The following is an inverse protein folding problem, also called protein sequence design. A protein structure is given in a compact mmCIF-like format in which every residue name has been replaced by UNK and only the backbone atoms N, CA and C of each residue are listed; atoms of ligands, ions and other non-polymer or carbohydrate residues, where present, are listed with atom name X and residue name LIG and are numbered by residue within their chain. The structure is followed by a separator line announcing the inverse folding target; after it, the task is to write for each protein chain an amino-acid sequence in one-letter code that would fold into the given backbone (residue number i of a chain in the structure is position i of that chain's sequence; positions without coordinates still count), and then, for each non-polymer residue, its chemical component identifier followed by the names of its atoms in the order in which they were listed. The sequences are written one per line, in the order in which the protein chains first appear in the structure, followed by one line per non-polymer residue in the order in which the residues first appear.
data_IF_603319438964
#
_entry.id   IF_603319438964
#
_cell.length_a   1.000
_cell.length_b   1.000
_cell.length_c   1.000
_cell.angle_alpha   90.00
_cell.angle_beta   90.00
_cell.angle_gamma   90.00
#
_symmetry.space_group_name_H-M   'P 1'
#
loop_
_entity.id
_entity.type
_entity.pdbx_description
1 polymer ?
#
# COMPACT_ATOMS: atom_id res chain seq x y z
N UNK A 1 15.75 28.92 11.69
CA UNK A 1 15.21 27.27 11.52
C UNK A 1 14.73 26.55 12.54
N UNK A 2 13.24 26.89 12.76
CA UNK A 2 12.72 26.00 13.89
C UNK A 2 13.25 24.66 14.03
N UNK A 3 14.06 24.79 14.97
CA UNK A 3 14.48 23.32 15.13
C UNK A 3 13.88 22.78 16.65
N UNK A 4 12.54 22.06 16.21
CA UNK A 4 11.72 21.70 16.94
C UNK A 4 12.10 19.85 16.95
N UNK A 5 12.40 19.11 18.03
CA UNK A 5 13.00 17.90 18.06
C UNK A 5 11.77 16.70 17.51
N UNK A 6 12.24 15.64 16.64
CA UNK A 6 11.31 14.56 15.91
C UNK A 6 10.40 14.30 16.92
N UNK A 7 9.49 13.87 16.90
CA UNK A 7 8.45 13.69 17.37
C UNK A 7 7.78 11.76 16.65
N UNK A 8 8.36 11.09 17.79
CA UNK A 8 7.60 9.74 17.60
C UNK A 8 6.26 9.48 17.79
N UNK A 9 5.55 9.12 16.01
CA UNK A 9 4.40 9.35 16.02
C UNK A 9 4.24 7.78 16.10
N UNK A 10 5.06 6.88 15.39
CA UNK A 10 4.73 5.06 16.09
C UNK A 10 6.36 4.32 15.82
N UNK A 11 6.21 3.38 16.67
CA UNK A 11 6.94 2.56 16.73
C UNK A 11 7.05 1.10 16.40
N UNK A 12 7.19 1.26 14.70
CA UNK A 12 6.84 -0.26 13.88
C UNK A 12 7.95 -1.39 14.19
N UNK A 13 7.25 -2.51 13.79
CA UNK A 13 7.87 -3.38 13.41
C UNK A 13 8.96 -3.72 12.65
N UNK A 14 8.74 -3.09 11.48
CA UNK A 14 9.90 -2.61 10.40
C UNK A 14 10.62 -1.13 10.26
N UNK A 15 10.14 -0.10 10.36
CA UNK A 15 10.56 0.83 10.64
C UNK A 15 9.38 1.73 12.07
N UNK A 16 10.51 2.91 12.64
CA UNK A 16 9.97 3.84 13.25
C UNK A 16 9.60 5.06 12.85
N UNK A 17 8.39 5.50 12.98
CA UNK A 17 8.31 7.06 12.23
C UNK A 17 7.73 8.12 13.03
N UNK A 18 8.97 9.13 12.64
CA UNK A 18 8.75 10.54 13.46
C UNK A 18 8.39 11.63 12.27
N UNK A 19 7.61 12.23 12.94
CA UNK A 19 6.97 13.64 12.52
C UNK A 19 8.43 14.86 12.70
N UNK A 20 8.60 15.36 11.68
CA UNK A 20 9.76 16.04 11.62
C UNK A 20 9.67 17.21 11.11
N UNK A 21 10.02 18.31 11.02
CA UNK A 21 10.30 19.55 10.19
C UNK A 21 11.49 19.43 8.98
N UNK A 22 10.90 19.33 7.57
CA UNK A 22 11.87 19.20 6.64
C UNK A 22 11.65 20.86 6.15
N UNK A 23 12.54 21.63 6.60
CA UNK A 23 12.53 23.30 6.06
C UNK A 23 11.42 23.90 6.69
N UNK A 24 10.26 24.02 5.95
CA UNK A 24 9.09 24.81 6.21
C UNK A 24 7.92 24.19 6.59
N UNK A 25 8.58 22.83 6.66
CA UNK A 25 6.99 22.16 6.25
C UNK A 25 7.00 20.86 7.66
N UNK A 26 5.72 20.30 7.68
CA UNK A 26 5.71 18.86 8.50
C UNK A 26 5.88 18.04 7.37
N UNK A 27 7.10 16.91 8.00
CA UNK A 27 7.52 15.43 7.15
C UNK A 27 7.22 14.40 8.01
N UNK A 28 7.02 13.20 7.49
CA UNK A 28 7.50 12.11 8.01
C UNK A 28 8.75 11.56 7.74
N UNK A 29 9.49 11.32 8.69
CA UNK A 29 10.13 10.74 8.68
C UNK A 29 10.20 8.97 8.67
N UNK A 30 10.86 8.02 8.26
CA UNK A 30 10.70 6.33 8.20
C UNK A 30 11.86 6.14 8.51
N UNK A 31 12.77 5.79 9.48
CA UNK A 31 13.51 5.28 9.61
C UNK A 31 13.66 3.62 10.24
N UNK A 32 14.46 3.17 9.47
CA UNK A 32 14.12 1.25 9.41
C UNK A 32 15.29 1.47 10.63
N UNK A 33 15.36 0.74 11.64
CA UNK A 33 16.40 0.49 12.91
C UNK A 33 16.18 -1.01 12.68
N UNK A 34 18.00 -1.78 13.38
CA UNK A 34 17.73 -2.90 13.41
C UNK A 34 17.37 -3.40 14.73
N UNK A 35 16.93 -5.04 13.92
CA UNK A 35 16.28 -5.53 14.67
C UNK A 35 16.90 -6.82 15.01
N UNK A 36 17.31 -7.23 16.34
CA UNK A 36 18.13 -7.71 17.26
C UNK A 36 17.84 -9.49 16.87
N UNK A 37 16.70 -9.39 16.58
CA UNK A 37 15.64 -10.68 16.24
C UNK A 37 16.51 -11.43 14.99
N UNK A 38 17.19 -10.55 14.24
CA UNK A 38 17.46 -11.05 12.99
C UNK A 38 18.65 -11.16 12.73
N UNK A 39 19.10 -12.45 11.84
CA UNK A 39 20.54 -12.28 11.92
C UNK A 39 20.88 -10.39 10.85
N UNK A 40 22.27 -10.53 11.75
CA UNK A 40 22.75 -8.79 11.30
C UNK A 40 23.19 -8.34 9.76
N UNK A 41 23.64 -9.53 8.90
CA UNK A 41 23.52 -9.10 7.61
C UNK A 41 22.48 -9.42 7.19
N UNK A 42 21.59 -10.06 7.63
CA UNK A 42 20.09 -10.32 6.54
C UNK A 42 19.73 -8.78 6.52
N UNK A 43 19.30 -8.51 8.20
CA UNK A 43 18.97 -7.23 8.51
C UNK A 43 19.18 -6.11 7.81
N UNK A 44 20.52 -5.50 7.72
CA UNK A 44 21.39 -4.89 6.95
C UNK A 44 20.70 -5.03 5.38
N UNK A 45 20.45 -5.78 4.87
CA UNK A 45 20.64 -5.72 3.66
C UNK A 45 19.02 -5.44 3.08
N UNK A 46 17.78 -6.00 4.13
CA UNK A 46 16.57 -6.01 4.46
C UNK A 46 16.81 -4.66 4.11
N UNK A 47 16.78 -4.29 5.08
CA UNK A 47 16.78 -2.51 5.48
C UNK A 47 16.94 -1.88 3.92
N UNK A 48 17.97 -2.27 3.81
CA UNK A 48 18.71 -0.81 2.44
C UNK A 48 17.76 -1.56 1.48
N UNK A 49 17.77 -2.40 1.28
CA UNK A 49 16.95 -3.07 -0.31
C UNK A 49 15.07 -2.47 -0.05
N UNK A 50 14.68 -2.39 1.11
CA UNK A 50 13.56 -1.58 1.50
C UNK A 50 13.57 0.28 1.29
N UNK A 51 14.41 0.29 1.52
CA UNK A 51 14.48 1.63 1.93
C UNK A 51 14.51 2.36 0.52
N UNK A 52 15.23 1.70 -0.12
CA UNK A 52 15.36 2.18 -2.06
C UNK A 52 14.17 1.95 -2.73
N UNK A 53 13.94 0.47 -2.61
CA UNK A 53 12.56 0.15 -3.08
C UNK A 53 11.31 1.31 -3.09
N UNK A 54 11.09 1.46 -1.66
CA UNK A 54 10.29 2.29 -1.19
C UNK A 54 10.27 3.30 -1.57
N UNK A 55 11.68 4.61 -1.45
CA UNK A 55 11.83 5.83 -2.43
C UNK A 55 11.67 5.74 -3.67
N UNK A 56 11.53 4.68 -4.44
CA UNK A 56 11.77 4.28 -5.73
C UNK A 56 10.20 4.58 -6.28
N UNK A 57 9.32 3.46 -5.50
CA UNK A 57 8.07 3.26 -5.86
C UNK A 57 7.46 4.48 -5.27
N UNK A 58 7.14 4.99 -4.32
CA UNK A 58 6.38 6.44 -4.15
C UNK A 58 6.60 7.32 -5.72
N UNK A 59 8.06 7.51 -6.15
CA UNK A 59 7.61 8.44 -6.84
C UNK A 59 7.03 7.85 -8.54
N UNK A 60 7.15 6.30 -8.53
CA UNK A 60 6.36 5.32 -9.58
C UNK A 60 4.69 5.25 -9.94
N UNK A 61 4.32 5.25 -8.16
CA UNK A 61 3.17 5.74 -7.98
C UNK A 61 2.36 6.81 -8.56
N UNK A 62 3.25 8.25 -8.45
CA UNK A 62 3.07 9.24 -9.19
C UNK A 62 2.15 9.31 -10.42
N UNK A 63 3.58 8.36 -10.98
CA UNK A 63 4.06 8.62 -12.70
C UNK A 63 2.45 7.85 -13.25
N UNK A 64 2.03 6.53 -12.02
CA UNK A 64 1.04 6.18 -12.19
C UNK A 64 -0.40 6.57 -12.03
N UNK A 65 -0.35 7.98 -11.76
CA UNK A 65 -1.67 8.95 -11.31
C UNK A 65 -1.84 8.51 -9.88
N UNK A 66 -1.29 7.81 -9.26
CA UNK A 66 -1.73 7.38 -7.72
C UNK A 66 -1.34 8.30 -6.76
N UNK A 67 -2.50 9.05 -5.58
CA UNK A 67 -1.73 9.69 -4.60
C UNK A 67 -1.46 8.86 -3.31
N UNK A 68 0.29 9.16 -3.44
CA UNK A 68 0.96 8.42 -2.54
C UNK A 68 2.02 9.93 -2.05
N UNK A 69 2.47 9.75 -0.94
CA UNK A 69 3.75 11.02 -0.46
C UNK A 69 4.32 10.95 -1.35
N UNK A 70 5.01 12.58 -1.46
CA UNK A 70 6.31 13.08 -1.74
C UNK A 70 7.34 12.75 -1.25
N UNK A 71 8.46 11.96 -2.15
CA UNK A 71 9.72 11.73 -1.56
C UNK A 71 10.17 12.98 -1.42
N UNK A 72 10.72 13.46 -0.19
CA UNK A 72 11.98 14.52 -0.18
C UNK A 72 13.20 14.62 0.06
N UNK A 73 13.95 13.26 0.68
CA UNK A 73 14.93 13.08 1.11
C UNK A 73 15.18 11.51 1.10
N UNK A 74 15.99 10.96 0.99
CA UNK A 74 16.51 9.40 1.01
C UNK A 74 17.74 9.14 1.78
N UNK A 75 18.40 8.16 2.40
CA UNK A 75 19.32 8.07 2.63
C UNK A 75 19.19 6.72 2.98
N UNK A 76 19.65 5.91 1.92
CA UNK A 76 20.42 4.47 1.56
C UNK A 76 20.80 3.83 2.88
N UNK A 77 22.03 4.06 2.78
CA UNK A 77 22.98 3.92 4.07
C UNK A 77 22.65 4.17 5.50
N UNK A 78 21.75 5.17 5.70
CA UNK A 78 20.76 5.61 7.02
C UNK A 78 20.03 4.54 7.42
N UNK A 79 19.13 4.25 6.06
CA UNK A 79 17.96 3.43 5.99
C UNK A 79 16.89 4.24 6.50
N UNK A 80 16.73 5.74 6.31
CA UNK A 80 15.85 6.61 6.41
C UNK A 80 15.23 7.38 5.05
N UNK A 81 14.01 7.71 5.15
CA UNK A 81 13.06 8.28 4.02
C UNK A 81 12.81 9.37 4.98
N UNK A 82 12.65 10.86 4.07
CA UNK A 82 11.90 11.65 4.66
C UNK A 82 10.68 12.01 3.42
N UNK A 83 9.73 12.14 4.21
CA UNK A 83 8.59 12.05 3.39
C UNK A 83 7.57 13.31 3.30
N UNK A 84 6.72 13.78 2.60
CA UNK A 84 5.59 14.00 2.81
C UNK A 84 4.79 13.68 4.04
N UNK A 85 4.00 14.25 5.20
CA UNK A 85 3.36 14.13 5.70
C UNK A 85 1.54 14.29 5.57
N UNK A 86 1.01 12.98 5.27
CA UNK A 86 -0.06 13.41 4.89
C UNK A 86 -1.43 13.50 6.02
N UNK A 87 -2.03 14.51 5.61
CA UNK A 87 -2.82 14.89 7.01
C UNK A 87 -4.34 14.11 6.78
N UNK A 88 -4.77 13.28 7.18
CA UNK A 88 -6.06 12.53 7.33
C UNK A 88 -6.47 11.20 8.21
N UNK A 89 -7.43 10.29 7.62
CA UNK A 89 -7.72 9.10 8.60
C UNK A 89 -7.39 8.59 8.05
N UNK A 90 -6.68 6.96 8.56
CA UNK A 90 -6.67 5.71 8.53
C UNK A 90 -7.43 5.01 8.06
N UNK A 91 -8.19 4.78 6.79
CA UNK A 91 -9.03 3.98 5.70
C UNK A 91 -9.25 2.96 6.79
N UNK A 92 -8.93 2.34 7.76
CA UNK A 92 -9.47 1.28 8.29
C UNK A 92 -10.47 1.45 9.07
N UNK A 93 -10.61 2.88 10.06
CA UNK A 93 -11.19 3.56 10.69
C UNK A 93 -12.16 4.32 10.21
N UNK A 94 -12.42 4.34 8.77
CA UNK A 94 -13.19 5.06 8.49
C UNK A 94 -13.90 4.22 6.81
N UNK A 95 -14.12 3.11 7.03
CA UNK A 95 -13.84 2.28 5.70
C UNK A 95 -15.04 2.41 5.00
N UNK A 96 -16.00 2.66 4.04
CA UNK A 96 -16.91 3.10 3.93
C UNK A 96 -17.53 1.85 1.75
N UNK A 97 -18.63 1.60 1.59
CA UNK A 97 -18.70 0.83 0.66
C UNK A 97 -18.16 1.68 -1.11
N UNK A 98 -18.47 3.25 -0.71
CA UNK A 98 -17.94 3.94 -1.88
C UNK A 98 -16.62 4.41 -1.81
N UNK A 99 -15.39 4.31 -0.91
CA UNK A 99 -14.65 4.24 -0.66
C UNK A 99 -13.54 3.10 -1.24
N UNK A 100 -14.75 1.80 -1.52
CA UNK A 100 -14.19 0.44 -2.37
C UNK A 100 -13.97 0.29 -3.54
N UNK A 101 -14.91 1.97 -3.82
CA UNK A 101 -14.31 2.25 -5.89
C UNK A 101 -13.11 2.83 -5.93
N UNK A 102 -12.54 3.68 -4.74
CA UNK A 102 -11.50 4.72 -5.13
C UNK A 102 -10.22 3.53 -4.79
N UNK A 103 -10.39 2.22 -3.81
CA UNK A 103 -9.83 1.52 -3.88
C UNK A 103 -9.20 0.36 -4.91
N UNK A 104 -10.16 0.47 -5.85
CA UNK A 104 -10.43 -0.64 -7.30
C UNK A 104 -9.54 0.94 -8.03
N UNK A 105 -10.25 1.48 -8.37
CA UNK A 105 -9.33 2.79 -9.31
C UNK A 105 -7.92 2.82 -8.88
N UNK A 106 -7.02 2.81 -7.53
CA UNK A 106 -6.25 3.11 -7.20
C UNK A 106 -4.95 1.81 -7.88
N UNK A 107 -5.77 0.46 -7.66
CA UNK A 107 -4.95 -0.63 -7.37
C UNK A 107 -4.76 -0.77 -8.91
N UNK A 108 -6.08 -0.59 -9.54
CA UNK A 108 -5.97 -0.65 -11.52
C UNK A 108 -4.99 -0.03 -12.20
N UNK A 109 -4.73 1.30 -11.16
CA UNK A 109 -3.99 2.42 -11.77
C UNK A 109 -2.58 1.68 -11.66
N UNK A 110 -1.82 1.41 -10.05
CA UNK A 110 -0.81 0.60 -10.10
C UNK A 110 -0.29 -0.47 -10.72
N UNK A 111 -1.36 -1.19 -10.67
CA UNK A 111 -1.15 -2.62 -11.77
C UNK A 111 -0.88 -2.26 -13.61
N UNK A 112 -1.96 -0.95 -13.86
CA UNK A 112 -1.31 -0.30 -15.36
C UNK A 112 0.00 -0.31 -15.39
N UNK A 113 0.63 -0.10 -14.46
CA UNK A 113 1.91 0.76 -14.54
C UNK A 113 2.82 -0.87 -14.28
N UNK A 114 2.10 -1.72 -14.35
CA UNK A 114 2.58 -3.17 -13.46
C UNK A 114 3.38 -2.63 -12.11
N UNK A 115 3.06 -2.34 -11.33
CA UNK A 115 3.20 -1.94 -10.26
C UNK A 115 2.46 -2.93 -9.15
N UNK A 116 2.97 -3.42 -8.54
CA UNK A 116 2.52 -4.76 -7.61
C UNK A 116 2.45 -3.70 -6.02
N UNK A 117 1.71 -3.46 -5.21
CA UNK A 117 1.87 -2.92 -4.02
C UNK A 117 2.49 -4.20 -2.54
N UNK A 118 2.08 -5.05 -3.07
CA UNK A 118 2.75 -6.20 -1.85
C UNK A 118 2.19 -6.32 -0.45
N UNK A 119 1.49 -4.75 0.00
CA UNK A 119 0.91 -5.18 1.03
C UNK A 119 -0.39 -4.22 0.86
N UNK A 120 -1.13 -4.68 0.06
CA UNK A 120 -2.39 -3.80 0.51
C UNK A 120 -3.22 -3.93 1.01
N UNK A 121 -3.82 -3.73 2.01
CA UNK A 121 -4.83 -3.28 3.55
C UNK A 121 -5.09 -2.16 3.67
N UNK A 122 -6.35 -1.96 4.03
CA UNK A 122 -7.14 -0.66 4.63
C UNK A 122 -6.35 0.01 5.54
N UNK A 123 -5.59 -0.72 6.19
CA UNK A 123 -4.21 0.21 6.93
C UNK A 123 -3.52 1.27 6.18
N UNK A 124 -3.20 1.01 5.20
CA UNK A 124 -1.54 1.55 4.10
C UNK A 124 -2.36 2.32 3.51
N UNK A 125 -3.71 2.73 3.76
CA UNK A 125 -4.58 4.14 2.90
C UNK A 125 -4.88 5.13 4.26
N UNK A 126 -4.96 6.38 3.52
CA UNK A 126 -5.45 7.75 4.31
C UNK A 126 -5.99 8.33 2.97
N UNK A 127 -7.25 8.13 3.99
CA UNK A 127 -8.45 9.55 3.89
C UNK A 127 -7.62 10.95 4.05
N UNK A 128 -7.66 11.50 2.73
CA UNK A 128 -7.22 13.19 3.27
C UNK A 128 -8.20 14.01 4.06
N UNK A 129 -7.84 14.57 5.05
CA UNK A 129 -8.76 15.95 5.45
C UNK A 129 -9.26 16.68 4.91
N UNK A 130 -8.03 17.43 4.14
CA UNK A 130 -7.62 18.34 2.92
C UNK A 130 -7.04 17.98 1.48
N UNK A 131 -7.67 17.13 0.99
CA UNK A 131 -7.57 17.04 -0.58
C UNK A 131 -7.16 18.15 -1.28
N UNK A 132 -5.75 18.11 -2.12
CA UNK A 132 -5.57 19.30 -2.62
C UNK A 132 -6.38 19.40 -4.13
N UNK A 133 -7.32 19.13 -4.53
CA UNK A 133 -7.99 19.15 -5.95
C UNK A 133 -9.83 18.77 -5.49
N UNK A 134 -10.18 18.97 -4.34
CA UNK A 134 -11.50 18.95 -3.96
C UNK A 134 -12.06 17.61 -4.47
N UNK A 135 -11.45 16.31 -4.65
CA UNK A 135 -11.67 14.40 -4.63
C UNK A 135 -11.75 14.33 -3.17
N UNK A 136 -12.37 13.59 -2.41
CA UNK A 136 -11.87 12.86 -1.32
C UNK A 136 -10.39 12.09 -1.54
N UNK A 137 -9.49 12.24 -1.56
CA UNK A 137 -7.68 12.44 -1.44
C UNK A 137 -7.92 10.62 -1.20
N UNK A 138 -7.89 9.64 -1.59
CA UNK A 138 -7.29 8.36 -1.02
C UNK A 138 -6.02 8.65 -1.26
N UNK A 139 -5.10 8.57 -0.11
CA UNK A 139 -3.50 8.29 -0.42
C UNK A 139 -3.22 6.90 -0.05
N UNK A 140 -2.48 6.23 -1.02
CA UNK A 140 -1.97 4.82 -0.69
C UNK A 140 0.06 5.09 0.11
N UNK A 141 0.15 4.18 0.97
CA UNK A 141 1.33 4.37 1.78
C UNK A 141 1.79 2.89 1.81
N UNK A 142 3.22 3.07 2.18
CA UNK A 142 4.54 2.30 2.81
C UNK A 142 4.26 1.31 1.57
N UNK A 143 5.45 1.42 0.56
CA UNK A 143 5.53 1.00 -0.55
C UNK A 143 7.00 -0.22 -0.50
N UNK A 144 7.20 -0.59 0.41
CA UNK A 144 8.47 -1.23 1.37
C UNK A 144 8.41 -2.01 0.73
N UNK A 145 7.11 -2.99 0.72
CA UNK A 145 7.27 -4.82 -0.09
C UNK A 145 6.81 -4.63 -1.64
N UNK A 146 6.50 -3.54 -1.92
CA UNK A 146 6.30 -3.34 -3.65
C UNK A 146 7.33 -3.92 -4.13
N UNK A 147 6.73 -4.08 -6.06
CA UNK A 147 7.94 -4.44 -6.84
C UNK A 147 7.19 -4.61 -8.25
N UNK A 148 7.45 -4.90 -9.79
CA UNK A 148 7.60 -4.82 -11.01
C UNK A 148 7.05 -5.62 -10.89
N UNK A 149 5.80 -6.25 -11.67
CA UNK A 149 5.17 -7.39 -12.18
C UNK A 149 4.44 -7.02 -12.98
N UNK A 150 4.17 -7.92 -14.84
CA UNK A 150 3.38 -7.85 -15.66
C UNK A 150 2.62 -9.53 -15.66
N UNK A 151 2.99 -10.34 -14.40
CA UNK A 151 2.12 -11.23 -14.43
C UNK A 151 0.66 -11.15 -13.50
N UNK A 152 -0.22 -11.62 -14.66
CA UNK A 152 -1.39 -12.14 -13.66
C UNK A 152 -1.65 -12.49 -12.45
N UNK A 153 -1.20 -13.38 -12.37
CA UNK A 153 -1.00 -14.33 -11.44
C UNK A 153 -0.62 -13.40 -9.50
N UNK A 154 0.77 -12.60 -10.06
CA UNK A 154 1.04 -11.51 -9.22
C UNK A 154 -0.10 -10.41 -8.69
N UNK A 155 -0.66 -9.84 -9.73
CA UNK A 155 -1.84 -8.87 -9.79
C UNK A 155 -3.09 -9.53 -9.00
N UNK A 156 -3.69 -10.96 -9.37
CA UNK A 156 -4.76 -11.65 -8.73
C UNK A 156 -4.17 -11.64 -7.25
N UNK A 157 -3.06 -12.12 -6.83
CA UNK A 157 -2.67 -12.40 -5.44
C UNK A 157 -2.88 -11.58 -4.72
N UNK A 158 -2.71 -9.88 -5.38
CA UNK A 158 -2.85 -8.75 -4.80
C UNK A 158 -4.14 -8.35 -4.36
N UNK A 159 -4.95 -8.69 -5.42
CA UNK A 159 -6.54 -8.59 -5.50
C UNK A 159 -6.71 -8.95 -4.35
N UNK A 160 -6.60 -10.72 -4.45
CA UNK A 160 -6.92 -11.35 -3.21
C UNK A 160 -6.92 -11.27 -1.72
N UNK A 161 -5.44 -10.77 -1.72
CA UNK A 161 -5.08 -10.30 -0.47
C UNK A 161 -5.89 -8.70 0.07
N UNK A 162 -6.48 -7.96 -0.75
CA UNK A 162 -7.22 -6.97 -0.32
C UNK A 162 -8.80 -7.59 0.27
N UNK A 163 -9.01 -8.79 -0.79
CA UNK A 163 -10.79 -9.24 -0.78
C UNK A 163 -10.81 -10.19 1.07
N UNK A 164 -9.44 -10.53 1.03
CA UNK A 164 -8.94 -11.20 2.28
C UNK A 164 -9.09 -10.01 3.57
N UNK A 165 -8.79 -9.02 3.60
CA UNK A 165 -8.53 -8.11 4.21
C UNK A 165 -10.43 -7.36 4.68
N UNK A 166 -10.93 -7.16 3.80
CA UNK A 166 -12.41 -6.74 3.72
C UNK A 166 -12.90 -7.75 4.01
N UNK A 167 -12.78 -8.88 4.17
CA UNK A 167 -13.52 -9.68 4.03
C UNK A 167 -13.62 -10.21 6.32
N UNK A 168 -12.44 -9.90 6.54
CA UNK A 168 -12.43 -10.06 7.52
C UNK A 168 -12.03 -8.66 8.85
N UNK A 169 -11.65 -7.53 8.50
CA UNK A 169 -11.79 -6.46 8.59
C UNK A 169 -13.23 -5.83 8.63
N UNK A 170 -13.76 -6.06 7.44
CA UNK A 170 -14.57 -5.36 7.08
C UNK A 170 -16.40 -5.80 6.79
N UNK A 171 -16.29 -7.14 7.59
CA UNK A 171 -17.21 -8.20 6.74
C UNK A 171 -18.72 -7.79 6.79
N UNK A 172 -19.21 -6.82 7.36
CA UNK A 172 -20.60 -6.27 7.55
C UNK A 172 -20.74 -5.27 5.95
N UNK A 173 -19.73 -5.16 5.54
CA UNK A 173 -19.61 -4.29 3.97
C UNK A 173 -18.88 -5.51 2.72
N UNK A 174 -18.56 -6.04 3.26
CA UNK A 174 -17.59 -7.48 2.49
C UNK A 174 -18.30 -7.10 1.14
N UNK A 175 -19.53 -7.74 0.82
CA UNK A 175 -20.17 -8.16 -0.59
C UNK A 175 -20.25 -7.16 -1.32
N UNK A 176 -20.98 -5.86 -0.68
CA UNK A 176 -20.71 -4.12 -1.36
C UNK A 176 -19.45 -3.94 -2.05
N UNK A 177 -19.02 -4.03 -0.90
CA UNK A 177 -17.80 -3.26 -1.05
C UNK A 177 -16.79 -3.93 -1.96
N UNK A 178 -16.64 -5.50 -1.94
CA UNK A 178 -15.65 -6.12 -3.20
C UNK A 178 -16.25 -5.86 -4.38
N UNK A 179 -17.70 -5.90 -4.48
CA UNK A 179 -18.39 -5.87 -5.74
C UNK A 179 -18.03 -4.26 -6.29
N UNK A 180 -18.36 -3.19 -5.54
CA UNK A 180 -17.70 -2.04 -6.05
C UNK A 180 -16.23 -1.90 -6.43
N UNK A 181 -15.22 -2.40 -5.66
CA UNK A 181 -13.67 -2.19 -5.89
C UNK A 181 -13.74 -3.21 -7.18
N UNK A 182 -14.26 -4.01 -7.26
CA UNK A 182 -14.21 -4.75 -8.77
C UNK A 182 -14.25 -4.13 -9.57
N UNK A 183 -15.97 -3.59 -9.50
CA UNK A 183 -16.35 -2.64 -11.04
C UNK A 183 -15.40 -1.66 -11.30
N UNK A 184 -15.25 -0.62 -10.24
CA UNK A 184 -14.16 -0.32 -10.38
C UNK A 184 -12.62 -0.23 -11.11
N UNK A 185 -12.15 -1.44 -10.10
CA UNK A 185 -10.90 -2.21 -10.78
C UNK A 185 -11.16 -2.51 -12.47
N UNK A 186 -12.07 -2.99 -12.55
CA UNK A 186 -12.30 -3.14 -14.10
C UNK A 186 -12.63 -2.55 -15.02
N UNK A 187 -13.37 -0.80 -14.40
CA UNK A 187 -13.36 -0.02 -15.64
C UNK A 187 -11.89 0.46 -15.55
N UNK A 188 -10.68 0.90 -14.78
CA UNK A 188 -9.70 1.51 -14.50
C UNK A 188 -8.80 1.03 -14.68
N UNK A 189 -9.04 -0.58 -15.47
CA UNK A 189 -7.93 -1.14 -16.21
C UNK A 189 -8.03 -1.76 -17.33
N UNK A 190 -6.64 -1.46 -18.58
CA UNK A 190 -7.17 -1.27 -19.83
C UNK A 190 -7.00 -2.83 -20.55
N UNK A 191 -7.77 -2.81 -21.47
CA UNK A 191 -8.08 -3.86 -22.35
C UNK A 191 -8.28 -5.14 -21.62
N UNK A 192 -9.65 -5.14 -21.03
CA UNK A 192 -10.46 -6.38 -20.30
C UNK A 192 -9.34 -7.46 -18.93
N UNK A 193 -7.94 -6.48 -19.03
CA UNK A 193 -7.10 -6.55 -17.83
C UNK A 193 -7.72 -7.36 -16.70
N UNK A 194 -8.47 -6.07 -16.20
CA UNK A 194 -9.17 -6.13 -14.78
C UNK A 194 -9.97 -7.22 -14.86
N UNK A 195 -10.80 -7.52 -15.55
CA UNK A 195 -11.91 -9.00 -15.75
C UNK A 195 -10.77 -10.23 -15.82
N UNK A 196 -9.65 -9.71 -16.53
CA UNK A 196 -8.62 -11.52 -16.48
C UNK A 196 -8.27 -11.84 -15.22
N UNK A 197 -7.81 -10.35 -14.45
CA UNK A 197 -7.04 -10.79 -13.16
C UNK A 197 -8.45 -10.92 -12.29
N UNK A 198 -9.78 -10.34 -11.93
CA UNK A 198 -10.53 -10.87 -11.07
C UNK A 198 -11.14 -12.54 -11.46
N UNK A 199 -10.85 -12.89 -12.45
CA UNK A 199 -11.05 -14.53 -13.06
C UNK A 199 -10.05 -15.13 -12.21
N UNK A 200 -8.91 -14.69 -12.41
CA UNK A 200 -7.62 -15.30 -11.92
C UNK A 200 -7.76 -15.55 -10.44
N UNK A 201 -8.28 -14.30 -9.63
CA UNK A 201 -8.25 -14.19 -8.45
C UNK A 201 -9.47 -15.65 -8.20
N UNK A 202 -10.59 -16.09 -9.08
CA UNK A 202 -11.29 -17.06 -8.34
C UNK A 202 -10.90 -18.65 -8.45
N UNK A 203 -9.97 -18.62 -9.83
CA UNK A 203 -9.32 -19.49 -9.65
C UNK A 203 -7.95 -19.54 -9.06
N UNK A 204 -7.84 -19.04 -8.60
CA UNK A 204 -6.14 -19.25 -7.22
C UNK A 204 -7.46 -19.56 -5.81
N UNK A 205 -8.61 -18.88 -5.59
CA UNK A 205 -9.29 -19.35 -4.53
C UNK A 205 -10.00 -21.00 -4.61
N UNK A 206 -10.45 -21.04 -6.07
CA UNK A 206 -10.58 -22.84 -5.88
C UNK A 206 -9.58 -23.19 -5.82
N UNK A 207 -8.34 -23.67 -6.50
CA UNK A 207 -7.28 -24.12 -5.97
C UNK A 207 -7.14 -24.37 -4.73
N UNK A 208 -7.24 -23.68 -3.96
CA UNK A 208 -6.55 -23.37 -2.20
C UNK A 208 -7.92 -24.24 -1.87
N UNK A 209 -9.18 -23.87 -2.06
CA UNK A 209 -9.89 -25.08 -1.40
C UNK A 209 -9.91 -26.52 -1.76
N UNK A 210 -9.36 -26.58 -2.83
CA UNK A 210 -9.00 -28.30 -3.29
C UNK A 210 -7.95 -28.58 -2.38
N UNK A 211 -6.90 -27.88 -2.42
CA UNK A 211 -6.05 -28.57 -1.46
C UNK A 211 -5.66 -28.51 -0.18
N UNK A 212 -6.92 -27.98 0.84
CA UNK A 212 -7.48 -27.89 2.01
C UNK A 212 -8.23 -29.41 2.26
N UNK A 213 -9.28 -29.99 1.08
CA UNK A 213 -9.83 -30.93 0.53
C UNK A 213 -8.82 -31.90 1.12
N UNK A 214 -7.72 -32.41 0.13
CA UNK A 214 -6.77 -33.52 0.17
C UNK A 214 -6.22 -33.82 1.37
N UNK A 215 -5.84 -32.44 1.91
CA UNK A 215 -4.76 -32.69 2.94
C UNK A 215 -5.84 -33.18 4.64
N UNK A 216 -6.64 -33.63 4.42
CA UNK A 216 -8.26 -33.85 5.22
C UNK A 216 -8.29 -35.52 5.22
N UNK A 217 -7.24 -36.21 4.61
CA UNK A 217 -7.63 -37.78 4.63
C UNK A 217 -6.25 -38.20 4.47
#
# INVERSE_FOLDING_TARGET
MSNRPPILLKKGSEADLFLVNWYDKQALSKLRTERTYRHPVLDRELRHRRTIREALMLSKAKEAGVRSPYLYFFDAQGNEIIMEYIEGVNLKTVFSVDLASKLGECIAKLHFKNIIHGDVTTSNFILETHPRNNSAGLAIIDFGLSFYSQRLEDMASEVRMLKEVLSSVHYDLFDQAFSNFADAYSLYSPHERGRKVLRKVDEIESRGRYSRIASSY
#
